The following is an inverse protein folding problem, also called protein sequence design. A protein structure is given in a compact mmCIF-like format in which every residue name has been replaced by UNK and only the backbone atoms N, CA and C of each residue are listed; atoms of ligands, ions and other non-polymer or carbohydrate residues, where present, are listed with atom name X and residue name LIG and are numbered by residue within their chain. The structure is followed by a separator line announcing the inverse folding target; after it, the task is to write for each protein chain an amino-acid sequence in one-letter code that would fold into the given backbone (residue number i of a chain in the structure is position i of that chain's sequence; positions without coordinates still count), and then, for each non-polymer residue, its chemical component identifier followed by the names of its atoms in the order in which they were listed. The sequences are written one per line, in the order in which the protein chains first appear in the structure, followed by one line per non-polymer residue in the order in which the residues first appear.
data_IF_312233508056
#
_entry.id   IF_312233508056
#
_cell.length_a   1.000
_cell.length_b   1.000
_cell.length_c   1.000
_cell.angle_alpha   90.00
_cell.angle_beta   90.00
_cell.angle_gamma   90.00
#
_symmetry.space_group_name_H-M   'P 1'
#
loop_
_entity.id
_entity.type
_entity.pdbx_description
1 polymer ?
#
# COMPACT_ATOMS: atom_id res chain seq x y z
N UNK A 1 28.02 19.10 18.68
CA UNK A 1 27.52 17.82 17.40
C UNK A 1 26.62 16.56 17.09
N UNK A 2 25.41 17.71 17.78
CA UNK A 2 24.12 16.54 18.38
C UNK A 2 23.02 16.73 17.40
N UNK A 3 23.42 17.17 16.14
CA UNK A 3 22.56 18.13 14.85
C UNK A 3 22.72 17.34 13.44
N UNK A 4 23.65 16.43 13.77
CA UNK A 4 24.09 15.75 12.08
C UNK A 4 23.78 14.11 12.25
N UNK A 5 23.15 13.70 13.12
CA UNK A 5 23.01 12.01 12.98
C UNK A 5 21.04 11.91 13.08
N UNK A 6 20.83 12.66 12.35
CA UNK A 6 19.05 12.46 11.89
C UNK A 6 18.86 11.82 10.83
N UNK A 7 19.85 11.20 9.85
CA UNK A 7 20.06 11.09 8.36
C UNK A 7 19.60 10.24 8.15
N UNK A 8 20.03 8.99 8.56
CA UNK A 8 20.45 7.63 8.22
C UNK A 8 20.14 6.44 8.64
N UNK A 9 18.28 6.38 8.51
CA UNK A 9 17.83 5.41 8.82
C UNK A 9 16.86 5.72 7.88
N UNK A 10 16.56 6.16 6.30
CA UNK A 10 16.00 5.67 5.20
C UNK A 10 16.32 4.26 4.83
N UNK A 11 14.87 3.34 5.10
CA UNK A 11 14.71 2.63 3.96
C UNK A 11 14.25 3.45 2.76
N UNK A 12 14.42 2.52 1.94
CA UNK A 12 13.86 3.39 0.14
C UNK A 12 12.39 3.37 -0.06
N UNK A 13 11.58 3.92 -0.89
CA UNK A 13 10.54 4.21 -0.85
C UNK A 13 9.86 2.86 -1.81
N UNK A 14 8.45 2.15 -1.54
CA UNK A 14 7.46 1.52 -2.14
C UNK A 14 6.39 2.30 -2.52
N UNK A 15 7.12 3.25 -3.54
CA UNK A 15 5.85 3.98 -4.14
C UNK A 15 4.77 3.15 -4.74
N UNK A 16 3.41 3.00 -4.16
CA UNK A 16 2.35 2.40 -5.05
C UNK A 16 2.43 3.12 -6.63
N UNK A 17 2.03 2.80 -7.49
CA UNK A 17 2.34 2.69 -9.23
C UNK A 17 2.97 4.27 -8.80
N UNK A 18 3.66 4.10 -10.19
CA UNK A 18 4.35 5.18 -10.99
C UNK A 18 3.46 5.83 -11.82
N UNK A 19 3.60 6.91 -10.52
CA UNK A 19 2.28 8.10 -10.56
C UNK A 19 1.78 8.55 -12.02
N UNK A 20 2.49 8.46 -13.33
CA UNK A 20 2.77 8.76 -14.69
C UNK A 20 1.59 7.57 -15.14
N UNK A 21 1.42 6.67 -14.86
CA UNK A 21 0.92 5.11 -15.40
C UNK A 21 -1.14 5.51 -14.76
N UNK A 22 -1.27 6.02 -13.53
CA UNK A 22 -2.84 6.38 -13.63
C UNK A 22 -3.26 7.42 -14.41
N UNK A 23 -2.24 8.45 -14.67
CA UNK A 23 -2.56 9.44 -15.86
C UNK A 23 -2.44 8.61 -17.54
N UNK A 24 -1.84 7.95 -17.75
CA UNK A 24 -2.24 6.77 -18.95
C UNK A 24 -3.31 6.49 -19.10
N UNK A 25 -3.35 6.17 -18.24
CA UNK A 25 -5.17 4.57 -18.15
C UNK A 25 -6.31 5.69 -18.25
N UNK A 26 -6.10 6.99 -17.48
CA UNK A 26 -7.17 7.77 -17.06
C UNK A 26 -7.63 8.58 -18.69
N UNK A 27 -6.21 9.42 -19.39
CA UNK A 27 -6.51 9.51 -20.42
C UNK A 27 -6.93 8.73 -21.78
N UNK A 28 -6.80 7.59 -21.59
CA UNK A 28 -6.85 6.49 -22.93
C UNK A 28 -8.43 6.23 -22.30
N UNK A 29 -8.57 5.80 -21.32
CA UNK A 29 -10.02 5.59 -20.92
C UNK A 29 -11.45 6.38 -20.87
N UNK A 30 -10.91 7.75 -20.96
CA UNK A 30 -11.90 8.71 -20.56
C UNK A 30 -11.68 10.36 -21.22
N UNK A 31 -11.47 10.38 -22.35
CA UNK A 31 -11.19 11.38 -22.96
C UNK A 31 -12.02 12.93 -23.64
N UNK A 32 -12.55 13.31 -22.43
CA UNK A 32 -13.10 14.81 -22.48
C UNK A 32 -13.07 16.04 -22.40
N UNK A 33 -12.96 16.99 -23.33
CA UNK A 33 -12.64 17.84 -23.75
C UNK A 33 -13.62 19.04 -23.03
N UNK A 34 -14.45 19.12 -22.35
CA UNK A 34 -15.14 20.25 -21.33
C UNK A 34 -13.96 20.76 -20.63
N UNK A 35 -14.60 22.16 -20.78
CA UNK A 35 -13.67 22.98 -19.96
C UNK A 35 -14.18 22.81 -18.43
N UNK A 36 -13.73 22.81 -17.46
CA UNK A 36 -14.34 22.92 -16.16
C UNK A 36 -13.31 24.40 -15.92
N UNK A 37 -13.95 25.00 -14.86
CA UNK A 37 -13.42 26.16 -14.16
C UNK A 37 -12.79 25.77 -12.53
N UNK A 38 -11.80 26.07 -12.06
CA UNK A 38 -11.57 25.65 -10.78
C UNK A 38 -12.23 25.91 -9.45
N UNK A 39 -12.28 25.24 -8.94
CA UNK A 39 -12.93 25.34 -7.26
C UNK A 39 -12.29 26.66 -6.52
N UNK A 40 -13.17 27.54 -6.05
CA UNK A 40 -12.93 28.58 -5.46
C UNK A 40 -12.96 28.00 -3.62
N UNK A 41 -12.80 29.06 -2.65
CA UNK A 41 -12.61 28.58 -1.49
C UNK A 41 -14.35 28.28 -1.29
N UNK A 42 -14.87 29.00 -1.65
CA UNK A 42 -16.25 28.84 -1.11
C UNK A 42 -17.28 28.34 -1.52
N UNK A 43 -16.62 27.50 -2.79
CA UNK A 43 -17.31 25.99 -3.54
C UNK A 43 -16.51 24.98 -2.44
N UNK A 44 -15.51 24.98 -1.87
CA UNK A 44 -14.81 23.92 -0.99
C UNK A 44 -15.60 24.19 0.33
N UNK A 45 -15.73 25.47 0.59
CA UNK A 45 -16.57 24.76 2.14
C UNK A 45 -18.32 25.28 1.68
N UNK A 46 -18.93 25.68 0.82
CA UNK A 46 -20.26 25.12 0.37
C UNK A 46 -20.20 23.43 0.60
N UNK A 47 -19.46 22.76 -0.29
CA UNK A 47 -19.25 21.20 -0.40
C UNK A 47 -19.27 20.70 1.14
N UNK A 48 -18.38 20.93 2.06
CA UNK A 48 -18.23 20.46 3.13
C UNK A 48 -19.07 21.01 4.17
N UNK A 49 -20.15 21.79 3.67
CA UNK A 49 -21.30 22.12 4.66
C UNK A 49 -22.45 21.37 4.23
N UNK A 50 -22.20 20.84 3.34
CA UNK A 50 -23.38 20.06 2.48
C UNK A 50 -22.94 18.65 2.92
N UNK A 51 -21.84 18.27 2.91
CA UNK A 51 -20.96 16.91 3.95
C UNK A 51 -21.68 16.75 5.00
N UNK A 52 -21.53 17.68 5.76
CA UNK A 52 -21.80 18.30 7.19
C UNK A 52 -23.16 18.09 7.15
N UNK A 53 -24.29 18.64 6.59
CA UNK A 53 -25.68 18.55 6.64
C UNK A 53 -26.14 17.37 6.71
N UNK A 54 -25.79 16.64 5.99
CA UNK A 54 -26.05 15.42 5.61
C UNK A 54 -25.95 14.20 6.55
N UNK A 55 -24.30 14.46 7.22
CA UNK A 55 -24.08 13.66 7.80
C UNK A 55 -24.62 13.73 9.85
N UNK A 56 -24.95 15.14 9.48
CA UNK A 56 -25.75 15.07 10.93
C UNK A 56 -27.08 14.55 10.96
N UNK A 57 -27.74 13.93 10.40
CA UNK A 57 -28.69 12.73 9.98
C UNK A 57 -28.20 11.45 10.82
N UNK A 58 -27.13 11.48 11.26
CA UNK A 58 -26.43 10.57 12.10
C UNK A 58 -25.68 10.64 13.12
N UNK A 59 -26.94 10.26 14.34
CA UNK A 59 -26.89 10.77 15.66
C UNK A 59 -24.98 10.95 16.13
N UNK A 60 -23.83 9.88 16.25
CA UNK A 60 -23.09 9.91 16.51
C UNK A 60 -22.10 11.04 15.73
N UNK A 61 -22.37 11.29 14.62
CA UNK A 61 -22.08 12.14 13.88
C UNK A 61 -22.16 13.54 13.82
N UNK A 62 -23.44 13.79 14.74
CA UNK A 62 -23.71 15.51 15.35
C UNK A 62 -23.39 15.35 16.37
N UNK A 63 -23.55 14.22 17.39
CA UNK A 63 -22.35 14.36 18.44
C UNK A 63 -20.86 14.87 18.67
N UNK A 64 -20.44 14.52 17.33
CA UNK A 64 -18.81 14.43 16.78
C UNK A 64 -18.48 15.86 16.52
N UNK A 65 -19.65 16.43 15.75
CA UNK A 65 -19.52 17.56 14.66
C UNK A 65 -20.87 18.35 14.99
N UNK A 66 -21.21 19.15 16.51
CA UNK A 66 -22.40 19.69 16.38
C UNK A 66 -22.62 21.05 15.47
N UNK A 67 -21.51 21.69 15.28
CA UNK A 67 -21.86 22.91 14.50
C UNK A 67 -21.37 22.86 13.08
N UNK A 68 -21.32 23.41 12.07
CA UNK A 68 -20.74 23.63 10.89
C UNK A 68 -18.85 24.34 10.75
N UNK A 69 -19.00 24.58 12.07
CA UNK A 69 -17.56 25.20 12.41
C UNK A 69 -16.31 24.26 12.85
N UNK A 70 -17.62 23.04 13.44
CA UNK A 70 -16.67 22.12 14.27
C UNK A 70 -16.29 21.09 13.18
N UNK A 71 -16.50 21.26 12.08
CA UNK A 71 -16.52 20.12 10.91
C UNK A 71 -15.88 21.34 10.28
N UNK A 72 -14.43 21.89 10.20
CA UNK A 72 -13.27 22.37 9.19
C UNK A 72 -12.40 21.49 8.21
N UNK A 73 -11.79 21.78 7.35
CA UNK A 73 -11.21 21.42 6.46
C UNK A 73 -10.55 19.90 7.18
N UNK A 74 -9.59 20.80 8.37
CA UNK A 74 -8.86 19.17 9.31
C UNK A 74 -9.56 18.36 9.52
N UNK A 75 -10.91 18.88 10.38
CA UNK A 75 -12.33 17.63 10.86
C UNK A 75 -12.47 16.76 9.71
N UNK A 76 -12.60 17.37 8.46
CA UNK A 76 -13.45 16.65 7.56
C UNK A 76 -12.36 15.68 6.75
N UNK A 77 -10.81 16.06 6.90
CA UNK A 77 -9.72 14.97 6.21
C UNK A 77 -9.60 14.07 7.49
N UNK A 78 -9.55 13.98 8.34
CA UNK A 78 -8.94 13.19 9.35
C UNK A 78 -10.99 12.16 9.49
N UNK A 79 -11.71 12.84 9.22
CA UNK A 79 -13.19 11.76 9.19
C UNK A 79 -12.98 11.07 7.79
N UNK A 80 -12.85 11.51 7.08
CA UNK A 80 -12.23 10.66 5.08
C UNK A 80 -10.98 10.01 5.34
N UNK A 81 -10.57 9.34 6.82
CA UNK A 81 -9.31 8.18 6.73
C UNK A 81 -8.02 9.18 6.27
N UNK A 82 -7.88 10.80 6.49
CA UNK A 82 -6.76 11.04 5.51
C UNK A 82 -5.87 11.60 6.51
N UNK A 83 -4.70 12.16 6.33
CA UNK A 83 -3.57 13.01 7.33
C UNK A 83 -4.16 14.09 7.13
N UNK A 84 -4.85 14.62 8.13
CA UNK A 84 -5.17 16.07 8.15
C UNK A 84 -4.52 17.20 8.18
N UNK A 85 -2.94 16.95 8.05
CA UNK A 85 -2.02 18.15 8.07
C UNK A 85 -1.71 18.03 6.47
N UNK A 86 -1.70 16.75 5.91
CA UNK A 86 -1.62 16.86 4.14
C UNK A 86 -2.56 18.20 3.73
N UNK A 87 -2.08 18.70 2.53
CA UNK A 87 -2.62 19.58 1.83
C UNK A 87 -3.83 18.11 0.47
N UNK A 88 -5.21 18.21 0.95
CA UNK A 88 -5.50 17.29 0.00
C UNK A 88 -6.58 18.49 -1.52
N UNK A 89 -6.08 18.26 -2.52
CA UNK A 89 -7.01 18.16 -3.44
C UNK A 89 -8.10 17.77 -3.55
N UNK A 90 -9.16 19.21 -3.71
CA UNK A 90 -10.39 18.69 -3.39
C UNK A 90 -10.78 19.45 -2.31
N UNK A 91 -9.93 19.62 -1.39
CA UNK A 91 -10.47 19.93 0.13
C UNK A 91 -9.94 20.80 0.55
N UNK A 92 -8.52 21.00 0.26
CA UNK A 92 -7.77 22.48 0.97
C UNK A 92 -7.79 22.95 -0.56
N UNK A 93 -7.37 24.21 -0.54
CA UNK A 93 -7.61 25.34 -1.66
C UNK A 93 -5.93 25.18 -2.57
N UNK A 94 -6.11 25.05 -3.73
CA UNK A 94 -4.96 24.81 -4.23
C UNK A 94 -5.13 25.89 -5.43
N UNK A 95 -3.79 26.13 -6.41
CA UNK A 95 -3.84 27.05 -7.70
C UNK A 95 -4.06 26.16 -8.84
N UNK A 96 -5.14 25.94 -9.45
CA UNK A 96 -5.51 24.61 -10.11
C UNK A 96 -5.92 25.70 -10.83
N UNK A 97 -5.45 25.43 -12.20
CA UNK A 97 -5.87 26.38 -13.72
C UNK A 97 -7.37 25.78 -14.26
N UNK A 98 -8.08 26.46 -14.93
CA UNK A 98 -9.48 25.77 -15.93
C UNK A 98 -8.66 24.62 -16.86
N UNK A 99 -9.36 23.57 -16.94
CA UNK A 99 -8.28 22.63 -17.78
C UNK A 99 -9.79 21.66 -18.42
N UNK A 100 -9.13 21.10 -19.22
CA UNK A 100 -10.37 19.86 -19.62
C UNK A 100 -10.59 18.86 -18.77
N UNK A 101 -11.97 18.32 -18.68
CA UNK A 101 -12.73 17.43 -17.74
C UNK A 101 -11.52 15.92 -17.81
N UNK A 102 -11.25 15.50 -18.67
CA UNK A 102 -10.40 14.59 -19.00
C UNK A 102 -8.85 14.67 -18.20
N UNK A 103 -8.53 15.66 -18.56
CA UNK A 103 -7.09 16.37 -18.18
C UNK A 103 -7.12 16.27 -16.38
N UNK A 104 -8.44 16.77 -15.97
CA UNK A 104 -8.52 16.91 -14.23
C UNK A 104 -8.93 15.43 -13.80
N UNK A 105 -9.71 14.83 -14.55
CA UNK A 105 -9.67 13.17 -14.37
C UNK A 105 -8.50 12.46 -14.58
N UNK A 106 -7.49 12.86 -15.11
CA UNK A 106 -6.14 11.84 -14.98
C UNK A 106 -5.17 12.64 -14.25
N UNK A 107 -5.16 14.36 -13.94
CA UNK A 107 -3.95 14.40 -12.99
C UNK A 107 -4.99 14.00 -11.64
N UNK A 108 -6.02 13.82 -11.41
CA UNK A 108 -6.85 13.66 -10.32
C UNK A 108 -6.69 12.49 -9.72
N UNK A 109 -6.41 11.32 -10.98
CA UNK A 109 -6.37 9.85 -10.74
C UNK A 109 -4.89 9.94 -9.84
N UNK A 110 -3.60 10.67 -9.99
CA UNK A 110 -2.16 10.80 -9.57
C UNK A 110 -2.49 11.32 -7.73
N UNK A 111 -3.02 12.42 -7.55
CA UNK A 111 -3.17 13.55 -6.66
C UNK A 111 -3.03 12.10 -5.33
N UNK A 112 -3.58 11.29 -5.23
CA UNK A 112 -3.64 10.30 -3.87
C UNK A 112 -2.07 9.87 -3.75
N UNK A 113 -1.65 9.94 -3.68
CA UNK A 113 -0.05 9.70 -4.17
C UNK A 113 0.83 11.12 -4.05
N UNK A 114 1.08 12.15 -4.80
CA UNK A 114 1.47 13.11 -4.69
C UNK A 114 1.05 14.33 -3.37
N UNK A 115 -0.24 14.26 -3.21
CA UNK A 115 -0.49 15.31 -1.83
C UNK A 115 -0.64 14.43 -0.79
N UNK A 116 0.27 13.22 -0.08
CA UNK A 116 0.44 12.55 0.98
C UNK A 116 -0.78 12.10 1.39
N UNK A 117 -1.70 12.13 1.27
CA UNK A 117 -3.38 12.19 2.00
C UNK A 117 -3.33 10.54 2.51
N UNK A 118 -2.90 9.98 1.90
CA UNK A 118 -2.64 8.47 2.25
C UNK A 118 -1.20 8.12 3.10
N UNK A 119 -0.29 9.12 3.56
CA UNK A 119 1.09 9.11 4.33
C UNK A 119 0.95 9.63 5.73
N UNK A 120 1.81 8.99 6.45
CA UNK A 120 1.44 9.88 7.78
C UNK A 120 0.78 9.86 8.50
N UNK A 121 -0.63 9.10 8.57
CA UNK A 121 -1.99 9.08 9.00
C UNK A 121 -1.38 8.44 10.75
N UNK A 122 -1.33 9.88 11.68
CA UNK A 122 -0.90 9.69 12.88
C UNK A 122 -1.94 10.03 13.57
N UNK A 123 -2.23 10.18 15.03
CA UNK A 123 -2.86 10.40 15.99
C UNK A 123 -2.53 11.93 16.42
N UNK A 124 -3.60 12.91 16.18
CA UNK A 124 -2.97 14.30 16.74
C UNK A 124 -3.75 14.83 17.71
N UNK A 125 -3.05 15.19 18.99
CA UNK A 125 -3.99 16.23 19.99
C UNK A 125 -5.05 16.83 18.99
N UNK A 126 -6.50 17.17 19.53
CA UNK A 126 -7.37 17.90 18.47
C UNK A 126 -7.35 19.60 19.19
N UNK A 127 -6.52 19.39 20.27
CA UNK A 127 -6.20 21.39 20.96
C UNK A 127 -4.66 21.65 19.81
N UNK A 128 -3.71 20.79 19.90
CA UNK A 128 -2.74 21.87 19.64
C UNK A 128 -2.09 21.02 18.11
N UNK A 129 -2.58 19.91 17.91
CA UNK A 129 -2.14 19.37 16.38
C UNK A 129 -0.89 18.67 16.10
N UNK A 130 -0.83 18.52 17.17
CA UNK A 130 1.08 17.70 17.55
C UNK A 130 0.64 16.49 17.33
N UNK A 131 1.54 15.96 17.14
CA UNK A 131 1.23 14.01 16.85
C UNK A 131 1.47 13.59 18.35
N UNK A 132 0.32 12.76 19.00
CA UNK A 132 0.39 12.04 20.01
C UNK A 132 1.38 11.06 19.87
N UNK A 133 2.86 10.56 21.29
CA UNK A 133 3.44 9.95 21.38
C UNK A 133 2.54 8.82 21.79
N UNK A 134 3.58 7.61 21.12
CA UNK A 134 2.78 6.09 22.07
C UNK A 134 3.98 6.05 23.57
N UNK A 135 3.86 4.87 23.85
CA UNK A 135 4.85 4.64 25.35
C UNK A 135 6.34 4.20 24.80
N UNK A 136 6.67 4.07 23.76
CA UNK A 136 8.06 4.24 23.60
C UNK A 136 9.00 5.55 23.02
N UNK A 137 7.69 6.36 22.88
CA UNK A 137 8.19 7.79 21.94
C UNK A 137 8.17 7.80 20.33
N UNK A 138 7.10 6.32 19.69
CA UNK A 138 7.18 6.47 18.15
C UNK A 138 5.63 7.23 18.30
N UNK A 139 5.50 8.02 16.88
CA UNK A 139 4.48 7.72 16.33
C UNK A 139 3.19 7.89 16.67
N UNK A 140 2.07 7.55 17.39
CA UNK A 140 0.83 6.80 17.58
C UNK A 140 -0.03 6.71 16.02
N UNK A 141 -0.39 5.82 15.70
CA UNK A 141 -1.24 5.89 14.49
C UNK A 141 -2.50 6.48 15.21
N UNK A 142 -3.46 6.49 13.80
CA UNK A 142 -4.39 7.04 13.81
C UNK A 142 -5.52 5.89 14.29
N UNK A 143 -4.93 5.10 12.80
CA UNK A 143 -5.43 3.39 13.11
C UNK A 143 -4.12 2.47 12.75
N UNK A 144 -3.74 1.68 14.31
CA UNK A 144 -3.15 0.57 14.23
C UNK A 144 -3.17 -0.12 13.05
N UNK A 145 -4.16 -0.45 12.68
CA UNK A 145 -4.38 -1.43 11.52
C UNK A 145 -4.17 -1.09 10.50
N UNK A 146 -3.34 0.29 9.77
CA UNK A 146 -2.53 0.58 8.98
C UNK A 146 -0.92 -0.10 8.88
N UNK A 147 -0.71 -0.59 10.16
CA UNK A 147 0.69 -1.18 10.06
C UNK A 147 0.67 -2.58 9.61
N UNK A 148 -0.53 -3.10 9.33
CA UNK A 148 -0.89 -4.47 8.66
C UNK A 148 -0.20 -4.43 7.31
N UNK A 149 -0.53 -3.18 6.50
CA UNK A 149 0.15 -3.39 5.02
C UNK A 149 1.22 -2.38 4.97
N UNK A 150 2.34 -2.27 6.18
CA UNK A 150 3.67 -1.70 6.40
C UNK A 150 3.62 -0.92 7.36
N UNK A 151 4.59 0.38 7.49
CA UNK A 151 4.83 1.48 8.07
C UNK A 151 3.81 2.53 8.43
N UNK A 152 4.37 3.33 9.91
CA UNK A 152 3.23 4.91 9.56
C UNK A 152 3.83 6.01 8.98
N UNK A 153 4.66 5.57 8.33
CA UNK A 153 6.07 6.68 7.41
C UNK A 153 6.73 6.40 6.28
N UNK A 154 6.73 7.15 5.50
CA UNK A 154 7.29 7.00 4.00
C UNK A 154 5.89 6.21 3.29
N UNK A 155 6.69 5.47 1.95
CA UNK A 155 5.36 4.97 0.99
C UNK A 155 4.81 3.52 1.38
N UNK A 156 5.19 2.89 2.32
CA UNK A 156 4.75 1.46 2.80
C UNK A 156 3.48 1.97 3.34
N UNK A 157 2.97 3.08 4.43
CA UNK A 157 2.24 3.80 4.99
C UNK A 157 0.94 3.28 3.97
N UNK A 158 0.98 4.11 3.15
CA UNK A 158 0.09 4.16 2.09
C UNK A 158 -0.46 2.52 1.67
N UNK A 159 0.40 1.52 1.66
CA UNK A 159 -0.52 0.18 1.44
C UNK A 159 -1.72 -0.46 1.84
N UNK A 160 -2.14 -0.13 3.11
CA UNK A 160 -3.51 -0.22 3.55
C UNK A 160 -4.58 1.05 2.73
N UNK A 161 -4.26 1.84 2.14
CA UNK A 161 -5.19 2.22 1.47
C UNK A 161 -5.25 2.07 -0.10
N UNK A 162 -4.36 1.78 -0.53
CA UNK A 162 -4.29 1.19 -1.67
C UNK A 162 -4.49 -0.34 -2.50
N UNK A 163 -4.76 -1.21 -1.16
CA UNK A 163 -4.54 -2.27 -1.31
C UNK A 163 -6.18 -3.36 -1.10
N UNK A 164 -6.53 -3.67 -2.47
CA UNK A 164 -7.48 -4.64 -2.19
C UNK A 164 -7.52 -6.03 -1.83
N UNK A 165 -7.66 -6.53 -0.50
CA UNK A 165 -7.72 -7.83 -0.57
C UNK A 165 -8.99 -9.11 -1.04
N UNK A 166 -8.94 -10.27 -0.97
CA UNK A 166 -10.38 -10.85 -0.92
C UNK A 166 -11.10 -10.83 -0.08
N UNK A 167 -12.73 -10.93 -0.04
CA UNK A 167 -13.22 -10.98 1.27
C UNK A 167 -13.13 -12.51 1.56
N UNK A 168 -13.59 -12.74 2.79
CA UNK A 168 -13.83 -14.05 3.46
C UNK A 168 -12.71 -14.11 4.36
N UNK A 169 -12.32 -15.55 4.87
CA UNK A 169 -11.43 -15.82 5.97
C UNK A 169 -9.80 -16.11 5.56
N UNK A 170 -9.13 -14.93 6.09
CA UNK A 170 -7.99 -15.07 5.62
C UNK A 170 -7.26 -16.03 6.58
N UNK A 171 -5.79 -16.12 6.64
CA UNK A 171 -5.10 -16.58 7.39
C UNK A 171 -3.40 -16.45 7.13
N UNK A 172 -2.69 -16.82 8.40
CA UNK A 172 -1.75 -16.47 8.42
C UNK A 172 -0.66 -17.68 8.65
N UNK A 173 -1.44 -18.98 7.97
CA UNK A 173 -0.94 -20.09 7.69
C UNK A 173 0.14 -20.34 6.93
N UNK A 174 1.52 -20.15 6.87
CA UNK A 174 2.46 -20.66 5.85
C UNK A 174 2.03 -21.58 4.79
N UNK A 175 1.16 -23.04 4.77
CA UNK A 175 0.89 -23.34 3.87
C UNK A 175 -0.62 -23.00 3.31
N UNK A 176 -1.58 -21.95 3.80
CA UNK A 176 -2.41 -21.36 3.07
C UNK A 176 -1.42 -20.51 1.95
N UNK A 177 -0.25 -19.84 2.38
CA UNK A 177 0.86 -18.92 1.59
C UNK A 177 1.62 -19.69 0.32
N UNK A 178 1.29 -21.05 0.58
CA UNK A 178 1.96 -21.77 -0.48
C UNK A 178 0.60 -22.02 -1.67
N UNK A 179 -0.22 -22.52 -0.97
CA UNK A 179 -1.44 -22.99 -1.55
C UNK A 179 -2.65 -22.26 -2.35
N UNK A 180 -2.21 -21.47 -1.62
CA UNK A 180 -3.59 -20.18 -2.02
C UNK A 180 -3.09 -18.37 -1.36
N UNK A 181 -2.10 -18.09 -2.16
CA UNK A 181 -1.21 -16.69 -1.58
C UNK A 181 -2.51 -15.65 -1.45
N UNK A 182 -3.36 -15.69 -2.22
CA UNK A 182 -4.50 -14.59 -1.75
C UNK A 182 -5.22 -14.40 -0.71
N UNK A 183 -5.17 -15.90 0.27
CA UNK A 183 -5.96 -15.91 1.29
C UNK A 183 -5.19 -16.09 2.88
N UNK A 184 -3.84 -15.28 1.91
CA UNK A 184 -2.46 -15.02 3.33
C UNK A 184 -2.52 -14.08 3.65
N UNK A 185 -2.63 -13.84 4.85
CA UNK A 185 -2.57 -12.65 5.80
C UNK A 185 -2.28 -12.46 7.04
N UNK A 186 -1.26 -11.47 7.07
CA UNK A 186 -0.39 -11.53 8.89
C UNK A 186 -1.44 -10.20 8.94
N UNK A 187 -1.83 -9.69 10.21
CA UNK A 187 -2.91 -10.52 10.86
C UNK A 187 -3.90 -11.07 10.14
N UNK A 188 -4.07 -12.56 10.41
CA UNK A 188 -5.38 -12.72 9.78
C UNK A 188 -6.65 -12.15 9.85
N UNK A 189 -6.48 -10.72 10.38
CA UNK A 189 -7.76 -9.54 10.14
C UNK A 189 -7.53 -8.13 9.81
N UNK A 190 -6.41 -8.72 8.92
CA UNK A 190 -5.62 -7.68 7.94
C UNK A 190 -6.90 -7.20 7.03
N UNK A 191 -7.12 -5.68 7.30
CA UNK A 191 -8.13 -5.33 5.92
C UNK A 191 -7.28 -3.93 4.88
N UNK A 192 -7.34 -4.00 4.02
CA UNK A 192 -7.35 -2.94 3.17
C UNK A 192 -8.55 -2.43 2.66
N UNK A 193 -8.66 -0.51 2.67
CA UNK A 193 -9.18 0.08 2.34
C UNK A 193 -9.23 0.35 0.90
N UNK A 194 -8.59 -0.16 -0.04
CA UNK A 194 -8.82 0.41 -1.53
C UNK A 194 -9.93 0.59 -2.09
N UNK A 195 -11.14 -0.90 -1.39
CA UNK A 195 -12.48 -0.63 -2.17
C UNK A 195 -13.29 0.18 -1.80
N UNK A 196 -12.93 0.47 -0.35
CA UNK A 196 -13.78 1.70 0.31
C UNK A 196 -13.62 2.82 0.04
N UNK A 197 -12.22 3.21 -0.20
CA UNK A 197 -11.93 4.63 -0.91
C UNK A 197 -12.27 4.67 -2.13
N UNK A 198 -12.65 3.77 -3.05
CA UNK A 198 -13.49 4.23 -4.48
C UNK A 198 -14.73 4.25 -4.11
N UNK A 199 -15.14 3.80 -3.27
CA UNK A 199 -16.83 3.95 -2.69
C UNK A 199 -16.82 5.47 -2.63
N UNK A 200 -16.08 5.73 -1.01
CA UNK A 200 -15.90 6.57 -1.07
C UNK A 200 -15.99 8.52 -1.60
N UNK A 201 -14.89 8.00 -2.54
CA UNK A 201 -14.47 8.80 -3.97
C UNK A 201 -15.60 9.12 -4.71
N UNK A 202 -16.53 8.06 -5.10
CA UNK A 202 -17.70 8.19 -5.94
C UNK A 202 -18.38 8.90 -5.08
N UNK A 203 -19.04 8.56 -3.71
CA UNK A 203 -19.38 9.12 -3.01
C UNK A 203 -19.51 10.60 -2.94
N UNK A 204 -18.38 11.06 -2.83
CA UNK A 204 -17.84 12.58 -2.66
C UNK A 204 -18.19 13.25 -4.36
N UNK A 205 -17.80 12.93 -5.03
CA UNK A 205 -17.60 12.98 -6.61
C UNK A 205 -19.23 12.99 -6.92
N UNK A 206 -20.33 12.48 -6.48
CA UNK A 206 -21.67 12.47 -6.89
C UNK A 206 -22.19 13.57 -5.83
N UNK A 207 -21.79 13.62 -4.53
CA UNK A 207 -22.11 14.97 -3.90
C UNK A 207 -21.54 16.24 -4.02
N UNK A 208 -20.45 16.67 -4.77
CA UNK A 208 -19.71 17.87 -5.76
C UNK A 208 -20.74 18.47 -6.81
N UNK A 209 -20.94 17.37 -7.24
CA UNK A 209 -21.93 17.42 -8.50
C UNK A 209 -23.05 18.12 -8.02
N UNK A 210 -23.94 17.59 -6.75
CA UNK A 210 -24.94 18.05 -6.21
C UNK A 210 -24.85 19.73 -5.77
N UNK A 211 -24.03 19.61 -5.23
CA UNK A 211 -23.23 21.16 -4.94
C UNK A 211 -23.01 22.12 -6.26
N UNK A 212 -23.00 21.23 -7.45
CA UNK A 212 -22.76 22.38 -8.41
C UNK A 212 -21.43 22.92 -8.80
N UNK A 213 -20.40 22.11 -8.33
CA UNK A 213 -18.95 21.90 -8.70
C UNK A 213 -18.50 20.94 -9.60
N UNK A 214 -18.48 20.52 -10.77
CA UNK A 214 -18.10 19.96 -11.88
C UNK A 214 -16.60 20.10 -11.50
N UNK A 215 -15.89 20.44 -11.36
CA UNK A 215 -14.16 20.36 -11.31
C UNK A 215 -14.07 19.72 -9.55
N UNK A 216 -14.96 19.66 -8.47
CA UNK A 216 -14.92 18.97 -7.23
C UNK A 216 -15.22 17.54 -7.47
N UNK A 217 -16.19 17.68 -8.74
CA UNK A 217 -17.46 16.05 -9.04
C UNK A 217 -16.02 15.35 -9.60
N UNK A 218 -14.82 15.91 -10.47
CA UNK A 218 -14.23 15.59 -11.30
C UNK A 218 -12.72 15.05 -10.48
N UNK A 219 -12.43 15.84 -9.76
CA UNK A 219 -11.32 15.54 -8.71
C UNK A 219 -11.46 14.41 -7.97
N UNK A 220 -12.39 14.45 -7.00
CA UNK A 220 -12.91 13.00 -6.68
C UNK A 220 -13.44 11.59 -7.38
N UNK A 221 -13.80 12.08 -8.96
CA UNK A 221 -13.85 10.89 -9.36
C UNK A 221 -12.35 10.28 -9.79
N UNK A 222 -11.77 11.11 -9.82
CA UNK A 222 -9.79 11.49 -10.25
C UNK A 222 -9.78 10.05 -9.23
N UNK A 223 -9.60 10.29 -7.90
CA UNK A 223 -9.24 10.01 -6.81
C UNK A 223 -9.82 8.57 -6.39
N UNK A 224 -11.09 8.72 -6.81
CA UNK A 224 -11.62 7.05 -6.92
C UNK A 224 -10.95 6.24 -8.28
N UNK A 225 -10.57 7.07 -9.32
CA UNK A 225 -9.84 5.80 -10.29
C UNK A 225 -8.60 5.71 -9.96
N UNK A 226 -7.58 6.15 -8.79
CA UNK A 226 -6.74 6.04 -8.58
C UNK A 226 -6.82 4.27 -7.66
N UNK A 227 -8.03 4.56 -6.86
CA UNK A 227 -7.44 3.35 -6.18
C UNK A 227 -8.56 2.44 -6.54
N UNK A 228 -9.20 2.57 -7.75
CA UNK A 228 -9.95 1.58 -8.81
C UNK A 228 -8.39 0.99 -10.11
N UNK A 229 -7.85 1.81 -10.25
CA UNK A 229 -6.62 1.36 -10.77
C UNK A 229 -5.52 0.15 -10.47
N UNK A 230 -5.46 0.56 -8.66
CA UNK A 230 -4.65 0.07 -7.88
C UNK A 230 -4.78 -1.29 -7.70
N UNK A 231 -5.91 -1.40 -7.57
CA UNK A 231 -6.58 -3.16 -7.37
C UNK A 231 -6.17 -3.63 -8.93
N UNK A 232 -6.37 -3.06 -10.51
CA UNK A 232 -6.23 -3.67 -11.17
C UNK A 232 -4.66 -4.23 -11.96
N UNK A 233 -3.78 -3.76 -10.86
CA UNK A 233 -2.82 -4.25 -10.94
C UNK A 233 -2.67 -5.41 -10.00
N UNK A 234 -2.17 -5.82 -9.84
CA UNK A 234 -2.55 -7.77 -9.49
C UNK A 234 -1.81 -7.36 -8.19
N UNK A 235 -0.89 -6.81 -8.47
CA UNK A 235 0.38 -7.06 -6.95
C UNK A 235 -0.58 -6.23 -5.67
N UNK A 236 -1.32 -5.11 -6.14
CA UNK A 236 -1.66 -5.02 -5.04
C UNK A 236 -2.88 -5.65 -4.27
N UNK A 237 -3.24 -6.70 -4.79
CA UNK A 237 -4.55 -7.55 -4.20
C UNK A 237 -4.01 -8.99 -3.47
N UNK A 238 -3.14 -9.26 -3.05
CA UNK A 238 -2.09 -9.68 -2.06
C UNK A 238 -0.97 -8.83 -1.14
N UNK A 239 -0.97 -9.58 0.26
CA UNK A 239 -0.51 -8.71 1.19
C UNK A 239 1.70 -9.39 0.92
N UNK A 240 1.20 -10.46 0.97
CA UNK A 240 2.94 -11.15 1.21
C UNK A 240 3.18 -11.65 -0.78
N UNK A 241 2.37 -11.73 -1.68
CA UNK A 241 2.95 -12.41 -2.87
C UNK A 241 2.56 -13.09 -2.87
N UNK A 242 4.01 -14.12 -2.36
CA UNK A 242 4.31 -15.48 -2.68
C UNK A 242 5.16 -16.88 -1.58
N UNK A 243 5.16 -17.88 -1.65
CA UNK A 243 5.78 -18.56 -0.50
C UNK A 243 7.11 -18.79 -0.39
N UNK A 244 7.36 -18.42 -1.82
CA UNK A 244 9.21 -18.42 -2.53
C UNK A 244 9.53 -16.97 -1.20
N UNK A 245 9.18 -15.76 -0.92
CA UNK A 245 9.65 -15.14 -0.26
C UNK A 245 9.89 -15.38 1.22
N UNK A 246 8.99 -16.20 1.59
CA UNK A 246 9.27 -16.82 3.01
C UNK A 246 9.78 -17.76 2.86
N UNK A 247 10.42 -18.57 2.23
CA UNK A 247 10.91 -19.70 1.84
C UNK A 247 12.42 -18.87 2.28
N UNK A 248 12.87 -18.32 1.42
CA UNK A 248 14.46 -17.55 1.20
C UNK A 248 14.64 -16.82 2.29
N UNK A 249 13.67 -16.17 3.04
CA UNK A 249 14.04 -15.03 4.23
C UNK A 249 14.23 -16.11 5.36
N UNK A 250 13.88 -17.03 5.38
CA UNK A 250 13.84 -18.26 6.14
C UNK A 250 15.43 -18.91 6.57
N UNK A 251 15.58 -19.26 4.58
CA UNK A 251 16.74 -20.20 4.83
C UNK A 251 17.96 -18.81 4.87
N UNK A 252 17.91 -17.96 4.83
CA UNK A 252 18.74 -16.52 4.69
C UNK A 252 18.49 -15.91 5.92
N UNK A 253 17.81 -16.07 7.07
CA UNK A 253 18.08 -15.87 8.58
C UNK A 253 19.05 -16.86 9.47
N UNK A 254 18.42 -17.82 8.54
CA UNK A 254 19.21 -19.05 9.25
C UNK A 254 20.79 -19.48 9.04
N UNK A 255 21.12 -18.87 7.81
CA UNK A 255 22.63 -18.68 7.09
C UNK A 255 23.38 -17.90 7.98
N UNK A 256 22.53 -16.55 7.70
CA UNK A 256 23.05 -15.21 8.61
C UNK A 256 23.65 -15.65 10.18
N UNK A 257 22.48 -16.45 10.57
CA UNK A 257 22.95 -16.71 12.42
C UNK A 257 23.85 -17.57 12.39
N UNK A 258 24.16 -18.57 11.26
CA UNK A 258 25.36 -19.26 11.43
C UNK A 258 26.24 -18.62 11.11
N UNK A 259 26.36 -17.93 10.25
CA UNK A 259 27.60 -17.13 9.65
C UNK A 259 27.88 -16.33 10.48
N UNK A 260 27.07 -15.54 11.23
CA UNK A 260 27.84 -14.44 12.28
C UNK A 260 28.07 -15.19 14.10
N UNK A 261 28.05 -16.77 13.58
CA UNK A 261 28.13 -17.49 15.12
C UNK A 261 27.07 -16.93 15.88
N UNK A 262 25.74 -17.10 15.55
CA UNK A 262 24.60 -16.59 16.81
C UNK A 262 24.22 -14.92 16.85
N UNK A 263 25.27 -13.93 15.99
CA UNK A 263 25.56 -12.85 16.60
C UNK A 263 26.54 -12.07 17.23
N UNK A 264 27.78 -13.12 17.80
CA UNK A 264 29.01 -13.20 18.15
C UNK A 264 29.91 -12.46 17.16
N UNK A 265 29.77 -12.33 15.91
CA UNK A 265 30.60 -11.93 14.44
C UNK A 265 30.16 -11.14 13.85
N UNK A 266 28.80 -10.70 14.31
CA UNK A 266 27.96 -9.33 13.54
C UNK A 266 26.18 -9.78 13.36
N UNK A 267 25.92 -8.33 13.08
CA UNK A 267 24.57 -8.43 13.38
C UNK A 267 23.93 -9.27 12.65
N UNK A 268 22.73 -10.18 13.35
CA UNK A 268 22.00 -10.74 12.84
C UNK A 268 20.70 -9.72 12.13
N UNK A 269 19.83 -10.90 11.34
CA UNK A 269 18.64 -10.40 10.68
C UNK A 269 17.96 -11.44 11.39
N UNK A 270 16.26 -10.59 11.06
CA UNK A 270 15.07 -11.63 11.48
C UNK A 270 14.37 -12.10 9.90
N UNK A 271 13.61 -13.23 10.34
CA UNK A 271 12.81 -13.07 9.00
C UNK A 271 12.05 -12.09 8.50
N UNK A 272 11.23 -11.58 9.64
CA UNK A 272 10.89 -10.35 9.37
C UNK A 272 11.50 -9.22 8.16
N UNK A 273 12.30 -8.67 8.78
CA UNK A 273 13.34 -7.80 8.40
C UNK A 273 13.83 -8.05 6.78
N UNK A 274 14.29 -9.94 7.07
CA UNK A 274 14.73 -9.98 5.04
C UNK A 274 13.18 -9.96 4.00
N UNK A 275 11.99 -10.90 4.86
CA UNK A 275 10.89 -10.97 3.99
C UNK A 275 10.47 -9.52 3.72
N UNK A 276 10.36 -8.63 4.67
CA UNK A 276 10.31 -6.94 4.38
C UNK A 276 11.00 -6.57 3.13
N UNK A 277 12.15 -7.17 2.79
CA UNK A 277 12.97 -6.34 2.25
C UNK A 277 12.75 -7.38 0.71
N UNK A 278 12.66 -8.60 0.61
CA UNK A 278 12.56 -9.33 -0.57
C UNK A 278 10.96 -8.84 -1.11
N UNK A 279 9.75 -8.78 -0.46
CA UNK A 279 8.53 -8.44 -0.92
C UNK A 279 8.35 -6.44 -1.40
N UNK A 280 9.34 -5.98 -0.25
CA UNK A 280 9.61 -4.40 -1.40
C UNK A 280 10.11 -4.85 -2.49
N UNK A 281 11.23 -5.11 -2.64
CA UNK A 281 11.92 -5.49 -3.95
C UNK A 281 11.32 -5.69 -5.17
N UNK A 282 11.00 -6.59 -4.95
CA UNK A 282 9.79 -7.30 -5.85
C UNK A 282 8.48 -6.62 -6.33
N UNK A 283 7.88 -6.17 -5.74
CA UNK A 283 6.79 -5.39 -5.80
C UNK A 283 7.17 -3.63 -6.58
N UNK A 284 8.24 -3.28 -5.68
CA UNK A 284 8.74 -1.90 -6.42
C UNK A 284 9.14 -2.31 -7.99
N UNK A 285 9.74 -3.12 -8.42
CA UNK A 285 10.58 -4.03 -9.94
C UNK A 285 9.60 -3.88 -10.45
N UNK A 286 8.13 -4.77 -9.80
CA UNK A 286 7.35 -5.11 -11.16
C UNK A 286 6.46 -3.33 -11.40
N UNK A 287 6.12 -2.63 -10.23
CA UNK A 287 5.87 -1.06 -11.18
C UNK A 287 6.52 -0.55 -11.85
N UNK A 288 7.88 -0.13 -11.14
CA UNK A 288 8.96 0.53 -12.25
C UNK A 288 8.80 -0.11 -13.67
N UNK A 289 8.93 -1.71 -13.97
CA UNK A 289 8.64 -2.40 -15.36
C UNK A 289 7.52 -2.05 -16.06
N UNK A 290 6.78 -1.94 -15.16
CA UNK A 290 4.99 -1.59 -15.30
C UNK A 290 4.91 -0.20 -16.67
N UNK A 291 5.27 0.66 -15.71
CA UNK A 291 5.40 1.55 -16.12
C UNK A 291 6.23 1.98 -17.42
N UNK A 292 7.17 1.72 -17.45
CA UNK A 292 8.53 1.59 -18.39
C UNK A 292 8.16 0.92 -19.68
N UNK A 293 7.65 -0.10 -19.47
CA UNK A 293 7.12 -1.15 -20.87
C UNK A 293 5.75 -0.58 -21.46
N UNK A 294 4.84 -0.16 -20.46
CA UNK A 294 3.68 0.01 -21.15
C UNK A 294 3.50 2.10 -21.15
N UNK A 295 3.80 1.85 -22.53
CA UNK A 295 3.72 3.64 -22.59
C UNK A 295 2.46 3.96 -24.34
N UNK A 296 1.95 2.55 -24.11
CA UNK A 296 1.27 2.65 -25.14
C UNK A 296 -0.34 2.62 -25.30
N UNK A 297 -1.13 2.75 -25.50
CA UNK A 297 -2.88 2.47 -25.35
C UNK A 297 -3.32 1.30 -25.48
N UNK A 298 -3.44 0.99 -23.82
CA UNK A 298 -4.07 -0.15 -24.07
C UNK A 298 -5.34 -0.87 -24.57
N UNK A 299 -5.31 -2.09 -24.64
CA UNK A 299 -6.50 -2.76 -24.82
C UNK A 299 -7.93 -2.82 -24.16
N UNK A 300 -8.86 -2.62 -24.05
CA UNK A 300 -9.94 -2.99 -23.00
C UNK A 300 -10.04 -4.52 -22.83
N UNK A 301 -10.08 -4.82 -21.67
CA UNK A 301 -10.18 -5.93 -21.31
C UNK A 301 -12.16 -6.42 -21.49
N UNK A 302 -12.41 -7.28 -22.10
CA UNK A 302 -13.82 -7.52 -22.41
C UNK A 302 -14.42 -8.48 -21.21
N UNK A 303 -13.34 -8.87 -20.16
CA UNK A 303 -14.22 -9.82 -19.49
C UNK A 303 -15.28 -8.58 -17.93
N UNK A 304 -15.09 -7.58 -17.74
CA UNK A 304 -15.60 -6.82 -16.44
C UNK A 304 -17.31 -6.22 -17.40
N UNK A 305 -18.23 -6.70 -16.04
CA UNK A 305 -19.58 -6.20 -16.77
C UNK A 305 -19.49 -5.06 -15.51
N UNK A 306 -21.56 -4.34 -15.96
CA UNK A 306 -21.73 -3.47 -15.28
C UNK A 306 -21.91 -4.09 -13.87
N UNK A 307 -21.84 -3.30 -13.07
CA UNK A 307 -21.90 -3.67 -11.41
C UNK A 307 -23.16 -2.49 -10.66
N UNK A 308 -24.14 -3.04 -9.66
CA UNK A 308 -24.79 -1.69 -8.97
C UNK A 308 -24.35 -0.72 -8.08
N UNK A 309 -22.69 -0.91 -7.88
CA UNK A 309 -21.73 -0.05 -6.92
C UNK A 309 -20.41 0.04 -7.15
N UNK A 310 -19.63 1.31 -7.27
CA UNK A 310 -18.50 1.59 -7.49
C UNK A 310 -17.99 0.14 -6.57
N UNK A 311 -18.35 0.23 -5.41
CA UNK A 311 -17.71 -0.95 -4.83
C UNK A 311 -17.62 -2.38 -5.04
N UNK A 312 -18.86 -2.60 -5.66
CA UNK A 312 -19.05 -3.99 -6.08
C UNK A 312 -17.97 -4.25 -7.42
N UNK A 313 -18.22 -3.12 -8.28
CA UNK A 313 -16.73 -3.44 -9.36
C UNK A 313 -15.47 -3.47 -8.69
N UNK A 314 -15.08 -2.94 -7.65
CA UNK A 314 -13.85 -2.95 -7.05
C UNK A 314 -13.37 -4.19 -6.72
N UNK A 315 -14.86 -5.11 -5.96
CA UNK A 315 -14.63 -6.51 -5.43
C UNK A 315 -14.76 -7.16 -6.44
N UNK A 316 -15.22 -7.16 -7.43
CA UNK A 316 -15.04 -8.48 -8.81
C UNK A 316 -13.51 -7.99 -9.18
N UNK A 317 -13.06 -6.93 -9.74
CA UNK A 317 -11.83 -6.80 -9.89
C UNK A 317 -10.69 -7.16 -8.91
N UNK A 318 -10.83 -7.55 -7.79
CA UNK A 318 -10.17 -7.90 -6.72
C UNK A 318 -10.00 -9.30 -7.23
N UNK A 319 -11.31 -10.01 -7.29
CA UNK A 319 -11.40 -11.54 -7.13
C UNK A 319 -10.81 -12.05 -8.69
N UNK A 320 -10.52 -11.48 -9.34
CA UNK A 320 -9.79 -10.94 -10.72
C UNK A 320 -8.37 -11.41 -10.83
N UNK A 321 -7.98 -10.46 -10.09
CA UNK A 321 -6.43 -9.61 -10.26
C UNK A 321 -5.79 -10.64 -9.18
N UNK A 322 -6.65 -10.91 -8.29
CA UNK A 322 -5.89 -11.86 -7.17
C UNK A 322 -5.29 -13.07 -7.33
N UNK A 323 -6.08 -13.82 -8.13
CA UNK A 323 -5.85 -15.05 -9.20
C UNK A 323 -4.83 -14.70 -9.61
N UNK A 324 -4.64 -13.87 -10.19
CA UNK A 324 -2.75 -13.37 -11.07
C UNK A 324 -1.61 -13.07 -10.08
N UNK A 325 -1.94 -12.59 -9.83
CA UNK A 325 -0.95 -12.08 -8.26
C UNK A 325 0.52 -12.50 -7.65
N UNK A 326 0.09 -13.72 -7.85
CA UNK A 326 1.27 -14.56 -7.01
C UNK A 326 2.25 -14.99 -8.40
N UNK A 327 1.39 -15.09 -9.35
CA UNK A 327 1.93 -15.50 -10.86
C UNK A 327 3.03 -14.22 -11.10
N UNK A 328 2.33 -12.86 -10.90
CA UNK A 328 2.83 -11.73 -11.03
C UNK A 328 4.33 -11.46 -10.86
N UNK A 329 4.42 -11.90 -8.85
CA UNK A 329 5.20 -11.74 -8.32
C UNK A 329 6.88 -12.87 -8.27
N UNK A 330 5.68 -14.53 -9.11
CA UNK A 330 6.41 -15.27 -9.50
C UNK A 330 7.86 -14.78 -10.35
N UNK A 331 7.17 -14.36 -11.11
CA UNK A 331 7.87 -14.28 -12.50
C UNK A 331 8.65 -13.08 -11.89
N UNK A 332 8.45 -11.92 -11.68
CA UNK A 332 9.59 -10.82 -10.90
C UNK A 332 10.65 -11.58 -10.37
N UNK A 333 10.44 -12.50 -9.40
CA UNK A 333 11.45 -13.15 -8.20
C UNK A 333 12.29 -14.12 -9.71
N UNK A 334 11.36 -14.40 -10.72
CA UNK A 334 12.48 -15.39 -11.35
C UNK A 334 13.51 -14.76 -12.34
N UNK A 335 12.98 -13.74 -13.19
CA UNK A 335 13.96 -12.49 -14.00
C UNK A 335 14.82 -11.75 -12.93
N UNK A 336 14.80 -11.12 -11.68
CA UNK A 336 15.33 -10.07 -11.03
C UNK A 336 16.80 -10.53 -11.13
N UNK A 337 17.24 -9.85 -10.38
CA UNK A 337 18.66 -9.42 -10.55
C UNK A 337 19.33 -10.78 -8.97
N UNK A 338 20.29 -11.41 -8.78
CA UNK A 338 20.48 -11.84 -7.58
C UNK A 338 20.77 -11.27 -6.34
N UNK A 339 20.97 -9.77 -6.70
CA UNK A 339 21.41 -8.78 -5.69
C UNK A 339 19.49 -8.32 -4.77
N UNK A 340 18.84 -8.73 -5.87
CA UNK A 340 17.37 -8.15 -5.11
C UNK A 340 16.32 -9.78 -4.62
N UNK A 341 17.13 -10.84 -4.69
CA UNK A 341 17.07 -11.83 -3.98
C UNK A 341 17.62 -12.36 -2.57
N UNK A 342 18.67 -11.17 -2.45
CA UNK A 342 19.57 -11.34 -1.21
C UNK A 342 19.24 -10.19 -0.27
N UNK A 343 18.12 -10.61 0.87
CA UNK A 343 17.79 -9.86 1.83
C UNK A 343 18.17 -9.23 3.17
N UNK A 344 19.84 -10.25 2.64
CA UNK A 344 20.95 -9.84 3.81
C UNK A 344 22.03 -8.56 3.45
N UNK A 345 22.31 -8.86 2.19
CA UNK A 345 23.93 -7.82 1.76
C UNK A 345 23.29 -7.77 0.02
N UNK A 346 22.28 -7.87 -0.33
CA UNK A 346 21.96 -7.31 -1.75
C UNK A 346 21.74 -5.64 -1.44
N UNK A 347 20.77 -5.91 -2.74
CA UNK A 347 20.27 -4.05 -2.56
C UNK A 347 19.26 -3.68 -2.30
N UNK A 348 18.84 -2.89 -1.91
CA UNK A 348 17.23 -2.58 -1.95
C UNK A 348 16.71 -1.38 -2.28
N UNK A 349 15.59 -2.00 -3.52
CA UNK A 349 15.44 -1.29 -4.58
C UNK A 349 14.82 0.03 -4.41
N UNK A 350 14.82 1.33 -4.68
CA UNK A 350 14.83 2.47 -4.52
C UNK A 350 13.79 2.56 -5.83
N UNK A 351 12.41 3.11 -5.93
CA UNK A 351 11.85 3.00 -6.82
C UNK A 351 12.25 4.73 -7.31
N UNK A 352 12.06 5.11 -8.72
CA UNK A 352 12.57 6.58 -9.12
C UNK A 352 14.44 6.66 -9.16
N UNK A 353 15.07 6.01 -8.18
CA UNK A 353 16.21 5.98 -8.29
C UNK A 353 17.37 4.99 -9.25
N UNK A 354 16.80 4.08 -8.76
CA UNK A 354 17.22 2.50 -9.98
C UNK A 354 16.65 2.63 -11.09
N UNK A 355 17.75 1.71 -12.04
CA UNK A 355 17.43 1.57 -13.04
C UNK A 355 16.61 0.07 -13.27
N UNK A 356 15.19 0.13 -13.45
CA UNK A 356 14.48 -1.57 -13.30
C UNK A 356 15.30 -2.50 -14.54
N UNK A 357 15.73 -1.79 -15.88
CA UNK A 357 16.69 -2.87 -16.86
C UNK A 357 17.90 -3.01 -15.88
N UNK A 358 18.49 -2.83 -14.73
CA UNK A 358 19.85 -3.28 -14.14
C UNK A 358 19.45 -4.40 -13.24
N UNK A 359 18.52 -4.56 -12.88
CA UNK A 359 17.88 -5.54 -12.39
C UNK A 359 16.98 -6.58 -12.67
N UNK A 360 17.64 -7.50 -13.75
CA UNK A 360 16.73 -8.03 -14.65
C UNK A 360 17.13 -8.97 -15.32
N UNK A 361 17.77 -10.11 -15.28
CA UNK A 361 18.46 -11.04 -15.99
C UNK A 361 17.48 -11.31 -17.32
N UNK A 362 18.42 -10.83 -18.37
CA UNK A 362 18.49 -10.78 -19.60
C UNK A 362 18.18 -12.17 -20.19
N UNK A 363 18.28 -13.33 -19.30
CA UNK A 363 18.35 -14.67 -20.03
C UNK A 363 17.02 -14.90 -19.84
N UNK A 364 16.05 -14.62 -18.98
CA UNK A 364 14.83 -15.01 -18.72
C UNK A 364 14.01 -14.35 -19.68
N UNK A 365 14.14 -14.52 -20.60
CA UNK A 365 12.88 -14.27 -21.75
C UNK A 365 11.70 -14.01 -21.56
N UNK A 366 11.66 -15.48 -21.76
CA UNK A 366 9.83 -15.91 -21.66
C UNK A 366 9.50 -15.42 -20.33
N UNK A 367 10.41 -15.42 -19.19
CA UNK A 367 9.48 -14.73 -17.89
C UNK A 367 8.96 -13.57 -17.86
N UNK A 368 10.13 -12.92 -18.48
CA UNK A 368 9.48 -11.35 -18.98
C UNK A 368 8.64 -11.15 -19.97
N UNK A 369 8.42 -11.79 -20.98
CA UNK A 369 7.21 -12.03 -22.05
C UNK A 369 5.72 -12.01 -21.21
N UNK A 370 5.89 -13.30 -20.68
CA UNK A 370 4.50 -13.40 -19.93
C UNK A 370 4.44 -12.70 -18.47
N UNK A 371 5.50 -12.17 -17.69
CA UNK A 371 4.95 -10.80 -16.90
C UNK A 371 4.40 -9.89 -17.80
N UNK A 372 5.02 -9.03 -18.88
CA UNK A 372 4.51 -8.31 -19.50
C UNK A 372 3.27 -8.66 -20.14
N UNK A 373 2.91 -9.72 -20.32
CA UNK A 373 1.31 -10.31 -20.87
C UNK A 373 0.52 -10.38 -19.57
N UNK A 374 0.95 -10.78 -18.74
CA UNK A 374 0.08 -10.52 -17.35
C UNK A 374 -0.44 -8.44 -17.02
N UNK A 375 0.68 -8.09 -16.62
CA UNK A 375 0.78 -6.76 -16.84
C UNK A 375 -0.48 -6.04 -17.59
N UNK A 376 -0.19 -6.22 -18.94
CA UNK A 376 -0.73 -5.87 -20.01
C UNK A 376 -2.73 -6.15 -19.92
N UNK A 377 -2.82 -7.51 -19.22
CA UNK A 377 -3.82 -7.60 -18.61
C UNK A 377 -4.64 -7.00 -17.77
N UNK A 378 -3.54 -6.54 -16.69
CA UNK A 378 -4.19 -5.31 -15.43
C UNK A 378 -4.46 -4.17 -16.26
N UNK A 379 -3.84 -3.89 -16.81
CA UNK A 379 -4.10 -2.64 -17.89
C UNK A 379 -5.23 -2.14 -18.71
N UNK A 380 -5.53 -3.61 -19.26
CA UNK A 380 -6.73 -3.45 -19.86
C UNK A 380 -8.38 -3.52 -19.66
N UNK A 381 -7.53 -4.05 -17.88
CA UNK A 381 -8.55 -4.20 -16.79
C UNK A 381 -9.31 -2.76 -16.20
N UNK A 382 -8.03 -2.53 -15.76
CA UNK A 382 -8.48 -0.42 -15.76
C UNK A 382 -8.65 0.20 -16.41
N UNK A 383 -9.01 0.45 -17.46
CA UNK A 383 -9.26 0.88 -19.04
C UNK A 383 -10.92 0.70 -18.63
N UNK A 384 -11.29 -1.30 -18.57
CA UNK A 384 -12.19 -0.98 -18.98
C UNK A 384 -13.22 -1.25 -17.46
N UNK A 385 -12.61 -0.95 -16.44
CA UNK A 385 -13.34 -0.83 -14.85
C UNK A 385 -13.39 1.13 -14.96
N UNK A 386 -12.86 1.98 -15.63
CA UNK A 386 -12.82 3.18 -15.64
C UNK A 386 -13.93 3.70 -16.45
N UNK A 387 -13.89 2.93 -18.08
CA UNK A 387 -15.51 2.91 -18.37
C UNK A 387 -16.96 3.12 -17.96
N UNK A 388 -16.81 1.83 -17.68
CA UNK A 388 -17.85 0.74 -16.74
C UNK A 388 -18.39 2.10 -15.33
N UNK A 389 -17.17 2.45 -14.53
CA UNK A 389 -17.43 2.88 -13.50
C UNK A 389 -18.14 4.98 -14.06
N UNK A 390 -17.71 5.30 -15.57
CA UNK A 390 -18.25 6.63 -15.80
C UNK A 390 -19.87 6.34 -16.64
N UNK A 391 -19.72 5.31 -17.39
CA UNK A 391 -21.03 5.22 -17.33
C UNK A 391 -21.80 4.93 -16.46
N UNK A 392 -21.69 4.06 -15.29
CA UNK A 392 -22.88 3.97 -14.39
C UNK A 392 -23.21 4.82 -13.41
N UNK A 393 -21.82 5.90 -13.03
CA UNK A 393 -21.74 6.98 -11.89
C UNK A 393 -22.32 8.26 -12.58
N UNK A 394 -22.69 9.35 -12.13
CA UNK A 394 -23.49 9.52 -10.45
C UNK A 394 -24.91 8.95 -10.41
N UNK A 395 -25.79 8.22 -10.97
CA UNK A 395 -27.20 7.87 -11.11
C UNK A 395 -27.59 7.39 -9.91
N UNK A 396 -27.25 6.32 -9.81
CA UNK A 396 -28.07 5.34 -9.21
C UNK A 396 -27.39 4.51 -7.86
N UNK A 397 -26.16 5.14 -7.39
CA UNK A 397 -24.86 3.82 -6.58
C UNK A 397 -24.83 4.97 -5.53
N UNK A 398 -25.19 6.22 -5.04
CA UNK A 398 -24.93 6.77 -4.35
C UNK A 398 -25.28 6.49 -3.06
N UNK A 399 -24.33 6.15 -2.15
CA UNK A 399 -24.17 5.94 -0.99
C UNK A 399 -23.79 6.79 -0.10
N UNK A 400 -24.25 6.86 0.93
CA UNK A 400 -23.96 7.62 2.27
C UNK A 400 -23.00 7.50 3.00
N UNK A 401 -21.96 8.04 3.20
CA UNK A 401 -20.36 7.02 3.76
C UNK A 401 -20.50 7.17 5.06
N UNK A 402 -21.35 8.41 5.56
CA UNK A 402 -20.97 8.55 7.83
C UNK A 402 -21.08 7.40 8.07
N UNK A 403 -22.47 6.34 7.94
CA UNK A 403 -22.24 5.46 9.12
C UNK A 403 -20.92 4.29 9.30
N UNK A 404 -20.82 4.45 8.07
CA UNK A 404 -19.27 3.03 7.69
C UNK A 404 -18.04 4.45 8.09
N UNK A 405 -17.77 5.22 8.03
CA UNK A 405 -16.91 6.72 8.88
C UNK A 405 -16.96 6.32 10.03
N UNK A 406 -18.23 6.84 11.19
CA UNK A 406 -18.20 6.60 11.83
C UNK A 406 -17.94 4.79 12.86
N UNK A 407 -18.34 3.69 12.15
CA UNK A 407 -17.82 2.50 12.50
C UNK A 407 -16.41 2.56 12.64
N UNK A 408 -15.90 3.11 11.36
CA UNK A 408 -14.54 3.15 11.32
C UNK A 408 -13.25 3.73 12.77
N UNK A 409 -14.11 4.95 12.84
CA UNK A 409 -13.46 6.08 14.00
C UNK A 409 -13.59 5.41 14.93
N UNK A 410 -14.60 4.63 15.49
CA UNK A 410 -14.79 3.72 16.21
C UNK A 410 -14.16 2.31 16.68
N UNK A 411 -13.44 1.65 15.70
CA UNK A 411 -12.89 0.55 15.54
C UNK A 411 -11.68 0.99 15.54
N UNK A 412 -11.10 2.02 14.79
CA UNK A 412 -9.95 2.76 15.13
C UNK A 412 -9.45 3.27 16.60
N UNK A 413 -10.39 3.82 17.17
CA UNK A 413 -10.73 3.78 18.63
C UNK A 413 -9.94 2.94 19.60
N UNK A 414 -10.67 1.77 19.52
CA UNK A 414 -10.88 0.60 20.02
C UNK A 414 -9.94 -0.59 19.53
N UNK A 415 -8.66 -0.20 18.57
CA UNK A 415 -7.32 -0.63 17.97
C UNK A 415 -6.59 0.34 18.87
N UNK A 416 -6.45 1.28 18.91
CA UNK A 416 -5.53 2.64 19.72
C UNK A 416 -5.74 2.22 20.88
N UNK A 417 -6.63 2.06 21.72
CA UNK A 417 -6.82 1.84 23.10
C UNK A 417 -6.05 0.69 23.84
N UNK A 418 -5.59 -0.24 22.65
CA UNK A 418 -4.87 -1.67 22.82
C UNK A 418 -3.73 -1.66 22.12
N UNK A 419 -3.38 -0.53 21.94
CA UNK A 419 -2.09 -0.31 20.68
C UNK A 419 -0.60 -0.69 21.30
N UNK A 420 0.30 -2.15 21.35
CA UNK A 420 1.44 -1.66 21.83
C UNK A 420 2.55 -1.50 20.73
N UNK A 421 3.16 -0.48 21.38
CA UNK A 421 4.03 -0.32 19.37
C UNK A 421 5.38 -1.73 19.86
N UNK A 422 5.37 -2.23 18.69
CA UNK A 422 6.70 -3.17 18.38
C UNK A 422 7.68 -2.27 18.56
N UNK A 423 8.08 -3.33 20.04
CA UNK A 423 9.41 -2.34 20.14
C UNK A 423 11.23 -3.00 19.30
N UNK A 424 11.79 -2.47 18.78
CA UNK A 424 12.66 -2.20 18.33
C UNK A 424 13.32 -3.70 18.20
N UNK A 425 13.36 -4.43 17.05
CA UNK A 425 13.50 -6.29 16.83
C UNK A 425 15.59 -6.05 16.97
N UNK A 426 15.56 -5.92 18.43
CA UNK A 426 16.92 -6.11 18.91
C UNK A 426 17.38 -7.57 18.62
N UNK A 427 17.92 -8.28 18.13
CA UNK A 427 17.98 -9.55 18.24
C UNK A 427 19.33 -9.67 19.24
N UNK A 428 19.00 -10.73 20.13
CA UNK A 428 19.68 -11.40 21.36
C UNK A 428 20.87 -12.27 20.34
N UNK A 429 22.35 -12.47 21.25
CA UNK A 429 22.93 -13.60 20.81
C UNK A 429 22.24 -14.62 20.65
N UNK A 430 22.10 -15.83 19.61
CA UNK A 430 21.59 -17.16 19.68
C UNK A 430 22.58 -18.06 20.16
N UNK A 431 22.47 -18.39 21.17
CA UNK A 431 23.70 -19.24 22.28
C UNK A 431 23.85 -20.17 21.62
N UNK A 432 22.31 -21.42 20.89
CA UNK A 432 22.35 -22.30 20.29
C UNK A 432 23.97 -22.47 19.05
N UNK A 433 24.32 -21.08 18.68
CA UNK A 433 25.06 -21.22 17.26
C UNK A 433 26.29 -21.46 17.69
N UNK A 434 26.71 -20.80 18.82
CA UNK A 434 28.63 -20.64 19.66
C UNK A 434 28.35 -21.96 20.33
N UNK A 435 27.18 -22.36 20.97
CA UNK A 435 27.14 -23.68 21.87
C UNK A 435 27.76 -24.84 21.17
N UNK A 436 27.00 -24.95 19.94
CA UNK A 436 27.18 -25.93 18.71
C UNK A 436 28.31 -25.99 18.27
N UNK A 437 28.71 -25.24 17.87
CA UNK A 437 30.67 -24.96 17.30
C UNK A 437 31.32 -24.75 18.27
N UNK A 438 31.04 -24.35 19.81
CA UNK A 438 32.40 -25.19 20.69
C UNK A 438 32.24 -26.74 21.30
N UNK A 439 31.04 -27.83 20.91
CA UNK A 439 30.77 -28.79 20.99
C UNK A 439 31.62 -29.28 19.73
N UNK A 440 31.01 -28.95 18.97
CA UNK A 440 32.15 -29.74 17.59
C UNK A 440 33.54 -30.07 17.83
N UNK A 441 34.16 -28.41 18.21
CA UNK A 441 35.40 -28.53 18.51
C UNK A 441 35.95 -29.26 19.79
N UNK A 442 35.09 -29.60 20.71
CA UNK A 442 35.49 -30.23 21.37
C UNK A 442 35.61 -31.62 21.21
N UNK A 443 34.45 -32.41 20.41
CA UNK A 443 34.92 -33.92 20.01
C UNK A 443 35.67 -33.48 19.02
N UNK A 444 35.81 -32.46 18.44
CA UNK A 444 37.20 -33.08 16.88
C UNK A 444 38.69 -33.15 18.07
N UNK A 445 38.90 -32.22 19.49
CA UNK A 445 39.63 -32.07 19.61
C UNK A 445 39.91 -33.50 20.60
N UNK A 446 38.62 -34.10 20.87
CA UNK A 446 38.85 -35.42 21.74
C UNK A 446 38.99 -36.65 21.07
N UNK A 447 38.24 -36.41 19.53
CA UNK A 447 39.05 -37.66 18.61
C UNK A 447 40.80 -37.38 18.08
N UNK A 448 41.08 -36.25 17.93
CA UNK A 448 42.42 -36.17 17.75
C UNK A 448 43.35 -36.49 19.16
N UNK A 449 42.53 -36.32 20.15
CA UNK A 449 43.92 -37.09 21.43
C UNK A 449 43.64 -38.38 21.48
N UNK A 450 42.68 -38.87 21.11
CA UNK A 450 42.46 -40.91 20.78
C UNK A 450 43.05 -41.13 20.24
N UNK A 451 42.95 -40.81 18.52
CA UNK A 451 43.97 -40.65 17.51
C UNK A 451 45.32 -40.90 18.03
N UNK A 452 46.31 -39.84 18.03
CA UNK A 452 47.61 -39.76 19.15
C UNK A 452 48.03 -40.88 19.88
N UNK A 453 46.34 -41.32 20.61
CA UNK A 453 47.04 -42.04 21.94
C UNK A 453 47.28 -43.31 21.36
N UNK A 454 46.28 -44.03 20.44
CA UNK A 454 46.18 -45.12 19.79
C UNK A 454 46.97 -45.55 18.89
N UNK A 455 47.87 -44.61 17.95
CA UNK A 455 48.99 -44.76 17.18
C UNK A 455 50.32 -44.85 18.54
N UNK A 456 50.20 -44.72 19.69
CA UNK A 456 51.47 -44.65 20.59
C UNK A 456 51.27 -45.86 21.64
N UNK A 457 50.72 -46.42 21.32
CA UNK A 457 50.33 -48.23 21.51
C UNK A 457 50.84 -48.93 20.81
#
# INVERSE_FOLDING_TARGET
MRKMLLLLLLAPPAFAYNEAIHVLITRTALPDARMLEPATQQDLDAFRALFWRNGMKTPDFARRYPTVESFDAWAFKEFLMLDPAARVHGIDQYDDQAMQRGELLALASRWPDDDWRNRNRYLRDPRTHQVVQASDGSPMPYDPATLDFGGLSGPTSQGHAHYGIIDGPLSDDPEVLKKDPRRFAVPPTAHAYGPEFVQLYTDLSALAAENGSDWLAATFAGAAFHHLEDVCNQIHTVQVGIYEFFESAYLQSKLRDLQTLGGLLGERRSLKQIGLRLIANHHLLSEDLFARRHQGAPQSDPLLQPKPSALLLTKEIIDISSQEAPQVYRLAWTFSAKALRDGVRGHEYESNKDDPERYVDASKVDAMNRFTELEERGLGRAVAALRLWNNQTPGDARHDPVPELIAYHAAAAKRRAGYVPAGQEALAIAWGYPAAAAALLLVGLALFIRSRLSKRS
#
